data_IF_495727486217
#
_entry.id   IF_495727486217
#
_cell.length_a   1.000
_cell.length_b   1.000
_cell.length_c   1.000
_cell.angle_alpha   90.00
_cell.angle_beta   90.00
_cell.angle_gamma   90.00
#
_symmetry.space_group_name_H-M   'P 1'
#
loop_
_entity.id
_entity.type
_entity.pdbx_description
1 polymer ?
#
# COMPACT_ATOMS: atom_id res chain seq x y z
N UNK A 1 -29.70 12.42 3.93
CA UNK A 1 -29.43 12.05 2.35
C UNK A 1 -28.53 11.57 1.95
N UNK A 2 -28.10 10.74 2.40
CA UNK A 2 -26.56 9.65 2.09
C UNK A 2 -27.12 9.32 0.45
N UNK A 3 -26.01 10.44 -0.19
CA UNK A 3 -25.96 9.63 -1.98
C UNK A 3 -25.01 8.34 -2.01
N UNK A 4 -25.34 6.99 -1.93
CA UNK A 4 -24.61 6.36 -2.00
C UNK A 4 -24.01 6.16 -3.38
N UNK A 5 -23.04 6.59 -3.81
CA UNK A 5 -22.28 6.79 -5.44
C UNK A 5 -22.17 4.93 -5.84
N UNK A 6 -23.17 5.25 -6.96
CA UNK A 6 -23.18 3.72 -7.33
C UNK A 6 -21.92 3.47 -7.51
N UNK A 7 -21.64 1.71 -7.02
CA UNK A 7 -20.39 1.25 -7.01
C UNK A 7 -19.59 0.57 -6.04
N UNK A 8 -19.55 1.70 -5.06
CA UNK A 8 -18.38 0.97 -3.91
C UNK A 8 -19.11 -0.18 -3.16
N UNK A 9 -18.39 -0.87 -2.63
CA UNK A 9 -18.61 -1.63 -1.45
C UNK A 9 -18.15 -1.44 -0.24
N UNK A 10 -18.42 -0.73 0.52
CA UNK A 10 -18.18 -0.38 1.82
C UNK A 10 -17.28 -0.89 2.76
N UNK A 11 -18.24 -1.82 2.84
CA UNK A 11 -17.57 -3.72 3.79
C UNK A 11 -15.94 -3.76 3.03
N UNK A 12 -15.66 -3.96 1.80
CA UNK A 12 -14.36 -4.41 1.49
C UNK A 12 -13.44 -3.18 1.33
N UNK A 13 -13.64 -2.01 1.20
CA UNK A 13 -12.58 -1.09 1.86
C UNK A 13 -12.30 -0.71 3.41
N UNK A 14 -13.32 -0.99 4.07
CA UNK A 14 -13.11 -1.22 5.74
C UNK A 14 -12.19 -2.75 5.88
N UNK A 15 -12.66 -3.65 4.98
CA UNK A 15 -11.48 -4.66 5.36
C UNK A 15 -10.31 -4.48 5.18
N UNK A 16 -10.39 -4.17 4.09
CA UNK A 16 -8.39 -3.46 3.60
C UNK A 16 -8.14 -2.12 4.43
N UNK A 17 -8.82 -1.36 5.01
CA UNK A 17 -8.46 -0.50 6.12
C UNK A 17 -7.56 -1.69 7.60
N UNK A 18 -8.33 -3.00 7.80
CA UNK A 18 -7.76 -3.33 8.51
C UNK A 18 -6.68 -4.26 8.15
N UNK A 19 -6.61 -4.50 7.20
CA UNK A 19 -5.41 -5.24 6.15
C UNK A 19 -4.14 -4.73 6.64
N UNK A 20 -4.63 -3.40 6.30
CA UNK A 20 -3.87 -1.74 6.58
C UNK A 20 -2.82 -1.89 7.56
N UNK A 21 -4.06 -1.92 8.77
CA UNK A 21 -4.02 -2.10 9.83
C UNK A 21 -3.01 -2.87 10.55
N UNK A 22 -3.31 -3.86 9.91
CA UNK A 22 -2.40 -5.20 10.48
C UNK A 22 -0.96 -5.20 9.75
N UNK A 23 -0.56 -4.58 8.87
CA UNK A 23 0.49 -4.06 8.31
C UNK A 23 1.72 -3.40 8.87
N UNK A 24 1.11 -2.49 9.39
CA UNK A 24 1.79 -0.84 10.47
C UNK A 24 1.89 -1.44 11.95
N UNK A 25 0.84 -1.76 12.14
CA UNK A 25 1.40 -2.91 13.62
C UNK A 25 2.11 -3.92 13.59
N UNK A 26 2.24 -4.70 12.71
CA UNK A 26 3.20 -5.34 12.91
C UNK A 26 4.63 -4.83 12.06
N UNK A 27 5.06 -3.48 11.59
CA UNK A 27 5.99 -2.88 11.59
C UNK A 27 6.58 -2.63 13.12
N UNK A 28 5.65 -1.69 13.28
CA UNK A 28 5.87 -1.06 14.91
C UNK A 28 5.98 -2.01 15.82
N UNK A 29 5.26 -2.93 16.34
CA UNK A 29 6.48 -3.95 17.12
C UNK A 29 6.87 -4.72 16.43
N UNK A 30 7.88 -5.08 15.18
CA UNK A 30 9.09 -5.76 14.80
C UNK A 30 9.90 -4.88 14.93
N UNK A 31 9.90 -3.62 14.56
CA UNK A 31 11.13 -2.48 14.83
C UNK A 31 11.07 -2.38 16.27
N UNK A 32 10.61 -2.99 17.22
CA UNK A 32 10.57 -2.44 18.84
C UNK A 32 10.10 -0.79 19.53
N UNK A 33 9.20 0.15 17.57
CA UNK A 33 8.73 1.09 18.68
C UNK A 33 7.59 0.95 19.71
N UNK A 34 7.04 -0.36 19.63
CA UNK A 34 6.00 -0.47 20.37
C UNK A 34 6.36 -2.20 21.30
N UNK A 35 6.02 -1.69 22.76
CA UNK A 35 5.87 -3.08 23.21
C UNK A 35 4.78 -3.60 23.27
N UNK A 36 4.40 -4.79 23.36
CA UNK A 36 2.60 -5.74 23.17
C UNK A 36 3.17 -7.14 24.29
N UNK A 37 2.30 -6.88 24.82
CA UNK A 37 2.04 -8.46 26.03
C UNK A 37 2.38 -9.33 24.74
N UNK A 38 3.03 -10.81 25.24
CA UNK A 38 2.99 -12.40 24.05
C UNK A 38 3.21 -11.48 22.83
N UNK A 39 4.64 -10.83 22.73
CA UNK A 39 5.10 -10.40 21.28
C UNK A 39 5.67 -11.88 20.92
N UNK A 40 5.97 -12.46 21.01
CA UNK A 40 6.67 -13.20 20.74
C UNK A 40 5.61 -14.05 19.87
N UNK A 41 4.15 -14.57 20.89
CA UNK A 41 3.28 -15.08 19.72
C UNK A 41 2.35 -13.98 18.99
N UNK A 42 2.89 -12.89 19.28
CA UNK A 42 1.55 -12.11 18.10
C UNK A 42 2.42 -11.66 16.89
N UNK A 43 4.18 -12.05 16.95
CA UNK A 43 4.75 -12.14 15.80
C UNK A 43 4.68 -13.09 15.00
N UNK A 44 4.66 -14.33 16.02
CA UNK A 44 4.71 -16.08 14.96
C UNK A 44 3.17 -15.79 14.21
N UNK A 45 1.92 -15.13 15.09
CA UNK A 45 0.49 -15.37 14.45
C UNK A 45 0.40 -14.50 13.44
N UNK A 46 1.16 -12.93 13.29
CA UNK A 46 1.14 -11.96 12.37
C UNK A 46 2.17 -12.19 10.99
N UNK A 47 3.30 -12.46 11.17
CA UNK A 47 4.40 -12.69 11.04
C UNK A 47 4.93 -11.41 10.63
N UNK A 48 5.86 -11.30 10.20
CA UNK A 48 6.60 -10.07 9.70
C UNK A 48 5.63 -9.39 8.48
N UNK A 49 4.68 -8.79 9.26
CA UNK A 49 3.62 -7.96 8.44
C UNK A 49 2.99 -9.16 6.60
N UNK A 50 3.09 -9.80 6.69
CA UNK A 50 3.30 -11.05 6.15
C UNK A 50 1.22 -10.91 5.40
N UNK A 51 0.76 -10.94 6.64
CA UNK A 51 -1.14 -11.62 6.15
C UNK A 51 -1.25 -10.84 6.13
N UNK A 52 -1.05 -9.44 6.82
CA UNK A 52 -1.68 -8.08 6.68
C UNK A 52 -1.56 -7.39 5.06
N UNK A 53 -0.41 -7.42 4.53
CA UNK A 53 -0.24 -7.81 2.86
C UNK A 53 -0.59 -8.23 1.66
N UNK A 54 -0.69 -9.88 2.29
CA UNK A 54 -1.67 -10.80 1.62
C UNK A 54 -2.78 -10.72 1.80
N UNK A 55 -3.49 -10.14 2.47
CA UNK A 55 -5.15 -9.79 2.29
C UNK A 55 -5.06 -8.61 1.53
N UNK A 56 -4.35 -7.37 1.59
CA UNK A 56 -4.91 -6.27 0.85
C UNK A 56 -4.67 -6.48 -0.40
N UNK A 57 -3.81 -7.79 -0.92
CA UNK A 57 -3.39 -7.80 -2.44
C UNK A 57 -4.28 -8.74 -2.45
N UNK A 58 -5.25 -9.29 -1.82
CA UNK A 58 -6.81 -9.80 -2.25
C UNK A 58 -7.74 -9.59 -2.48
N UNK A 59 -7.72 -8.32 -1.61
CA UNK A 59 -9.13 -7.41 -0.98
C UNK A 59 -9.33 -6.73 -2.47
N UNK A 60 -7.48 -6.01 -3.03
CA UNK A 60 -7.58 -5.13 -3.95
C UNK A 60 -7.87 -6.11 -5.31
N UNK A 61 -7.43 -6.73 -5.62
CA UNK A 61 -7.16 -7.94 -6.80
C UNK A 61 -8.71 -8.01 -7.08
N UNK A 62 -9.53 -8.57 -6.10
CA UNK A 62 -10.83 -9.23 -6.31
C UNK A 62 -11.90 -8.09 -6.27
N UNK A 63 -11.55 -6.51 -6.04
CA UNK A 63 -12.51 -5.37 -6.05
C UNK A 63 -12.20 -5.05 -7.84
N UNK A 64 -10.70 -4.92 -8.14
CA UNK A 64 -10.49 -4.81 -9.17
C UNK A 64 -10.83 -5.50 -10.87
N UNK A 65 -11.12 -6.56 -10.09
CA UNK A 65 -11.56 -7.82 -11.45
C UNK A 65 -12.88 -7.35 -11.19
N UNK A 66 -13.39 -7.34 -9.98
CA UNK A 66 -15.14 -7.01 -10.22
C UNK A 66 -15.48 -5.78 -11.15
N UNK A 67 -14.59 -4.83 -10.83
CA UNK A 67 -14.85 -3.52 -11.36
C UNK A 67 -14.91 -3.55 -12.96
N UNK A 68 -13.34 -4.48 -13.36
CA UNK A 68 -13.17 -4.90 -14.76
C UNK A 68 -14.25 -5.77 -15.10
N UNK A 69 -15.29 -6.67 -14.72
CA UNK A 69 -15.95 -7.64 -15.05
C UNK A 69 -17.70 -6.63 -15.46
N UNK A 70 -17.88 -5.83 -14.46
CA UNK A 70 -18.86 -4.74 -14.71
C UNK A 70 -18.68 -3.76 -16.05
N UNK A 71 -17.45 -3.35 -15.93
CA UNK A 71 -17.33 -2.51 -17.60
C UNK A 71 -17.01 -3.41 -18.29
N UNK A 72 -17.01 -4.64 -18.57
CA UNK A 72 -17.26 -5.22 -19.82
C UNK A 72 -18.55 -5.73 -19.98
N UNK A 73 -19.12 -5.69 -19.03
CA UNK A 73 -20.65 -6.03 -19.12
C UNK A 73 -21.17 -4.74 -19.74
N UNK A 74 -20.79 -3.81 -19.19
CA UNK A 74 -21.77 -2.52 -19.97
C UNK A 74 -20.98 -1.28 -20.45
N UNK A 75 -19.96 -2.24 -21.19
CA UNK A 75 -19.33 -0.94 -22.40
C UNK A 75 -18.69 -1.95 -23.56
N UNK A 76 -18.78 -3.19 -23.47
CA UNK A 76 -18.01 -4.29 -24.24
C UNK A 76 -16.53 -4.50 -24.33
N UNK A 77 -16.31 -3.45 -23.93
CA UNK A 77 -14.57 -3.67 -23.80
C UNK A 77 -13.98 -3.37 -22.82
N UNK A 78 -12.58 -3.67 -21.99
CA UNK A 78 -12.10 -2.95 -21.10
C UNK A 78 -11.43 -1.82 -21.20
N UNK A 79 -11.01 -0.76 -20.83
CA UNK A 79 -10.22 0.22 -21.22
C UNK A 79 -8.98 0.02 -19.42
N UNK A 80 -8.31 -0.88 -20.01
CA UNK A 80 -7.34 -1.03 -18.84
C UNK A 80 -6.28 0.27 -18.75
N UNK A 81 -6.10 1.30 -20.09
CA UNK A 81 -5.37 2.11 -20.17
C UNK A 81 -6.29 3.64 -19.14
N UNK A 82 -7.12 3.62 -19.08
CA UNK A 82 -7.78 4.64 -18.30
C UNK A 82 -7.95 4.46 -16.84
N UNK A 83 -8.07 3.13 -16.88
CA UNK A 83 -7.58 2.30 -15.63
C UNK A 83 -6.63 2.80 -14.80
N UNK A 84 -5.40 2.28 -15.37
CA UNK A 84 -4.10 2.54 -14.88
C UNK A 84 -3.90 4.02 -14.93
N UNK A 85 -3.71 4.84 -15.79
CA UNK A 85 -4.24 6.27 -15.58
C UNK A 85 -4.49 7.10 -14.49
N UNK A 86 -6.09 6.65 -14.31
CA UNK A 86 -6.29 6.95 -12.66
C UNK A 86 -5.89 6.55 -11.55
N UNK A 87 -5.41 5.60 -11.89
CA UNK A 87 -4.70 4.74 -10.45
C UNK A 87 -3.50 5.18 -10.31
N UNK A 88 -2.45 4.97 -11.53
CA UNK A 88 -0.98 5.95 -11.63
C UNK A 88 -1.35 7.52 -10.64
N UNK A 89 -2.10 8.28 -11.28
CA UNK A 89 -2.28 9.50 -10.70
C UNK A 89 -2.71 10.27 -9.32
N UNK A 90 -3.29 8.52 -8.79
CA UNK A 90 -3.39 8.58 -7.50
C UNK A 90 -1.61 8.24 -6.34
N UNK A 91 -1.19 7.61 -6.49
CA UNK A 91 0.20 6.89 -6.35
C UNK A 91 1.13 7.92 -6.44
N UNK A 92 1.66 8.37 -8.02
CA UNK A 92 2.46 9.16 -8.15
C UNK A 92 2.80 10.54 -7.98
N UNK A 93 1.71 11.42 -6.83
CA UNK A 93 2.20 12.37 -6.31
C UNK A 93 2.47 11.75 -4.96
N UNK A 94 2.16 10.77 -4.25
CA UNK A 94 2.79 10.62 -3.08
C UNK A 94 3.74 10.03 -3.62
N UNK A 95 4.56 9.37 -4.23
CA UNK A 95 5.50 8.56 -4.94
C UNK A 95 7.40 10.32 -4.90
N UNK A 96 6.43 10.87 -5.70
CA UNK A 96 6.96 12.06 -6.00
C UNK A 96 7.15 12.86 -5.10
N UNK A 97 6.52 12.99 -4.08
CA UNK A 97 7.01 13.79 -2.73
C UNK A 97 7.78 13.38 -1.83
N UNK A 98 7.54 11.74 -1.56
CA UNK A 98 8.69 10.88 -1.03
C UNK A 98 10.00 11.40 -1.67
N UNK A 99 10.24 10.96 -3.13
CA UNK A 99 11.53 11.34 -3.69
C UNK A 99 11.81 12.35 -3.57
N UNK A 100 11.39 13.49 -4.09
CA UNK A 100 11.90 14.99 -3.47
C UNK A 100 12.10 15.34 -2.13
N UNK A 101 11.40 14.76 -1.16
CA UNK A 101 11.85 15.11 -0.06
C UNK A 101 13.00 14.53 0.22
N UNK A 102 13.37 13.46 0.30
CA UNK A 102 14.40 12.14 0.16
C UNK A 102 15.63 12.99 -0.73
N UNK A 103 15.52 13.73 -1.77
CA UNK A 103 16.34 14.42 -2.43
C UNK A 103 17.31 15.65 -2.02
N UNK A 104 15.77 16.42 -1.43
CA UNK A 104 16.51 17.36 -0.49
C UNK A 104 17.04 17.46 0.73
N UNK A 105 16.62 16.30 1.47
CA UNK A 105 17.02 15.59 2.71
C UNK A 105 18.64 15.23 2.47
N UNK A 106 19.07 14.25 0.91
CA UNK A 106 20.51 13.90 0.79
C UNK A 106 21.27 15.34 0.85
N UNK A 107 20.59 16.33 -0.54
CA UNK A 107 21.83 17.53 -0.78
C UNK A 107 21.55 17.94 0.06
N UNK A 108 20.60 18.15 1.41
CA UNK A 108 21.28 18.93 3.12
C UNK A 108 22.30 18.84 3.68
N UNK A 109 22.71 17.47 3.27
CA UNK A 109 23.54 16.75 4.12
C UNK A 109 23.51 16.41 5.67
N UNK A 110 22.02 16.58 5.94
CA UNK A 110 21.52 16.11 7.33
C UNK A 110 21.57 14.60 7.19
N UNK A 111 21.46 13.59 5.88
CA UNK A 111 21.59 12.43 5.63
C UNK A 111 23.14 12.60 5.11
N UNK A 112 23.86 11.70 5.27
CA UNK A 112 25.04 11.15 4.36
C UNK A 112 24.70 10.00 3.63
N UNK A 113 24.38 9.85 2.34
CA UNK A 113 24.15 8.82 1.66
C UNK A 113 25.33 8.53 1.51
N UNK A 114 26.37 7.66 1.54
CA UNK A 114 27.54 6.85 1.56
C UNK A 114 27.54 6.51 -0.41
N UNK A 115 28.32 6.46 -0.85
CA UNK A 115 28.35 6.66 -2.20
C UNK A 115 28.32 4.60 -2.23
N UNK A 116 28.26 4.27 -1.33
CA UNK A 116 27.80 2.77 -1.50
C UNK A 116 26.24 2.66 -1.19
N UNK A 117 25.65 3.56 -0.39
CA UNK A 117 23.99 3.38 -0.26
C UNK A 117 23.27 3.55 -1.41
N UNK A 118 23.71 4.19 -2.34
CA UNK A 118 23.52 4.62 -3.69
C UNK A 118 23.44 3.34 -4.58
N UNK A 119 23.86 2.64 -4.12
CA UNK A 119 24.16 1.17 -5.12
C UNK A 119 22.85 0.49 -4.11
N UNK A 120 22.63 0.41 -2.75
CA UNK A 120 21.58 -0.54 -1.76
C UNK A 120 20.56 -0.05 -2.37
N UNK A 121 20.44 1.12 -2.74
CA UNK A 121 18.65 1.98 -3.12
C UNK A 121 18.23 1.09 -4.73
N UNK A 122 19.24 0.64 -5.25
CA UNK A 122 19.13 0.53 -6.47
C UNK A 122 19.09 -1.20 -6.77
N UNK A 123 19.41 -2.29 -5.62
CA UNK A 123 19.10 -3.10 -5.66
C UNK A 123 18.38 -3.84 -4.35
N UNK A 124 17.28 -2.72 -3.63
CA UNK A 124 16.47 -3.02 -2.66
C UNK A 124 16.84 -4.66 -1.69
N UNK A 125 18.28 -4.27 -1.67
CA UNK A 125 18.17 -5.65 -0.19
C UNK A 125 18.22 -4.70 0.92
#
# INVERSE_FOLDING_TARGET
MSTISPNRIPSLDGLRGVAIILVVLSHLIGQHYVRVPYENEVRQAIGTGRLGVTLFFILSGFLITTLLLKELESNERINLNNFYWRRGWRILPAYATFVVVLGLLSASQLVLLGDNDLWHMLTLT
#
